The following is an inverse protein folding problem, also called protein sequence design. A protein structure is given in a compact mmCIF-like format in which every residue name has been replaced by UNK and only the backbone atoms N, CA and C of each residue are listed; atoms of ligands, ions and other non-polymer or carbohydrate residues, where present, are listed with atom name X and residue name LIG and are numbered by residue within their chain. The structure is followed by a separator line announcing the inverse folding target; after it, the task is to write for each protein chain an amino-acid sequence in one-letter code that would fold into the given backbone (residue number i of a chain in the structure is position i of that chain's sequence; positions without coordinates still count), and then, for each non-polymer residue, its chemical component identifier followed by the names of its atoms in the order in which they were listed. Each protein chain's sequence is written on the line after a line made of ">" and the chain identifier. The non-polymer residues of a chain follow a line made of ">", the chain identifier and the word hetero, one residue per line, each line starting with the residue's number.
data_IF_510623292821
#
_entry.id   IF_510623292821
#
_cell.length_a   1.000
_cell.length_b   1.000
_cell.length_c   1.000
_cell.angle_alpha   90.00
_cell.angle_beta   90.00
_cell.angle_gamma   90.00
#
_symmetry.space_group_name_H-M   'P 1'
#
loop_
_entity.id
_entity.type
_entity.pdbx_description
1 polymer ?
#
# COMPACT_ATOMS: atom_id res chain seq x y z
N UNK A 1 8.69 -20.74 -3.94
CA UNK A 1 8.09 -19.64 -4.21
C UNK A 1 6.76 -19.44 -3.42
N UNK A 2 6.86 -18.81 -2.81
CA UNK A 2 5.63 -18.13 -2.16
C UNK A 2 4.76 -17.08 -3.14
N UNK A 3 3.48 -17.72 -3.64
CA UNK A 3 3.00 -16.91 -4.97
C UNK A 3 1.52 -16.64 -4.25
N UNK A 4 2.03 -16.02 -2.63
CA UNK A 4 0.61 -15.50 -2.18
C UNK A 4 0.55 -14.08 -2.33
N UNK A 5 -1.19 -13.80 -1.79
CA UNK A 5 -1.29 -12.39 -1.98
C UNK A 5 -0.81 -11.61 -1.03
N UNK A 6 -0.46 -10.12 -1.50
CA UNK A 6 0.43 -8.95 -0.72
C UNK A 6 -0.90 -8.43 -0.58
N UNK A 7 -1.17 -8.44 1.10
CA UNK A 7 -1.93 -7.05 1.89
C UNK A 7 -1.43 -6.11 2.71
N UNK A 8 -0.93 -4.53 2.25
CA UNK A 8 -0.83 -3.91 2.94
C UNK A 8 -1.74 -3.05 4.09
N UNK A 9 -0.67 -3.10 5.29
CA UNK A 9 -1.23 -2.48 6.23
C UNK A 9 -0.79 -1.38 6.96
N UNK A 10 -1.83 0.04 7.33
CA UNK A 10 -1.03 1.19 7.66
C UNK A 10 -0.51 1.29 8.79
N UNK A 11 0.22 0.52 9.62
CA UNK A 11 1.42 0.79 10.80
C UNK A 11 2.51 1.24 10.56
N UNK A 12 2.37 2.25 10.83
CA UNK A 12 3.63 3.63 11.58
C UNK A 12 3.21 4.43 10.39
N UNK A 13 4.33 5.60 9.95
CA UNK A 13 4.21 6.93 9.26
C UNK A 13 5.24 6.55 8.21
N UNK A 14 4.52 7.53 7.34
CA UNK A 14 5.21 7.40 5.94
C UNK A 14 5.80 9.01 5.79
N UNK A 15 7.20 9.38 5.55
CA UNK A 15 8.09 10.32 5.21
C UNK A 15 8.06 10.51 3.61
N UNK A 16 7.39 10.11 3.12
CA UNK A 16 8.48 10.05 1.71
C UNK A 16 7.04 9.64 0.57
N UNK A 17 6.55 10.16 -0.35
CA UNK A 17 5.71 9.77 -1.50
C UNK A 17 6.35 8.51 -2.52
N UNK A 18 5.99 7.32 -2.26
CA UNK A 18 6.09 6.01 -2.81
C UNK A 18 4.43 5.52 -3.31
N UNK A 19 4.95 4.86 -4.79
CA UNK A 19 3.73 4.44 -4.97
C UNK A 19 3.77 2.74 -5.33
N UNK A 20 2.96 2.50 -3.93
CA UNK A 20 2.93 1.03 -3.61
C UNK A 20 2.04 0.18 -4.57
N UNK A 21 2.04 -1.14 -5.22
CA UNK A 21 1.71 -1.87 -5.99
C UNK A 21 1.12 -3.25 -5.21
N UNK A 22 -0.42 -3.70 -5.17
CA UNK A 22 -0.05 -4.80 -4.11
C UNK A 22 -1.65 -5.28 -4.21
N UNK A 23 -2.27 -6.53 -4.16
CA UNK A 23 -3.17 -7.16 -4.32
C UNK A 23 -4.47 -6.44 -3.23
N UNK A 24 -4.50 -5.93 -2.32
CA UNK A 24 -5.26 -5.26 -1.44
C UNK A 24 -4.33 -4.38 -0.16
N UNK A 25 -5.38 -3.08 -0.04
CA UNK A 25 -4.23 -2.26 0.87
C UNK A 25 -5.70 -2.57 2.07
N UNK A 26 -5.27 -1.71 3.37
CA UNK A 26 -6.00 -1.06 4.05
C UNK A 26 -6.69 -0.29 4.22
N UNK A 27 -7.74 0.40 4.57
CA UNK A 27 -8.39 1.95 4.40
C UNK A 27 -6.99 2.73 4.88
N UNK A 28 -6.18 2.62 6.57
CA UNK A 28 -5.25 3.32 7.34
C UNK A 28 -4.26 3.75 6.44
N UNK A 29 -4.20 2.18 5.21
CA UNK A 29 -2.92 2.65 4.52
C UNK A 29 -2.63 3.42 3.33
N UNK A 30 -4.21 3.08 2.81
CA UNK A 30 -4.22 3.77 1.31
C UNK A 30 -4.85 5.16 1.66
N UNK A 31 -5.11 5.88 3.34
CA UNK A 31 -5.04 7.42 3.73
C UNK A 31 -3.38 7.27 4.15
N UNK A 32 -2.34 7.02 5.00
CA UNK A 32 -1.19 7.23 4.60
C UNK A 32 -0.44 7.18 3.69
N UNK A 33 -0.79 6.61 2.54
CA UNK A 33 0.04 6.62 1.55
C UNK A 33 -0.01 7.89 1.01
N UNK A 34 -1.58 7.85 0.46
CA UNK A 34 -1.86 9.62 -0.17
C UNK A 34 -1.25 10.48 1.17
N UNK A 35 -1.56 10.62 2.34
CA UNK A 35 -1.22 11.99 3.13
C UNK A 35 0.54 12.05 2.73
N UNK A 36 0.68 11.37 2.72
CA UNK A 36 2.22 10.93 2.32
C UNK A 36 2.96 11.46 1.03
N UNK A 37 1.17 12.38 -0.02
CA UNK A 37 1.69 12.38 -1.34
C UNK A 37 1.98 11.30 -2.26
N UNK A 38 2.16 9.86 -1.85
CA UNK A 38 1.86 8.56 -2.41
C UNK A 38 0.93 8.20 -3.47
N UNK A 39 0.95 6.92 -4.08
CA UNK A 39 0.01 6.72 -5.27
C UNK A 39 -0.35 4.80 -4.38
N UNK A 40 -1.39 4.24 -4.96
CA UNK A 40 -1.83 3.34 -4.30
C UNK A 40 -2.23 2.25 -5.65
N UNK A 41 -1.70 1.38 -5.99
CA UNK A 41 -2.19 0.15 -7.37
C UNK A 41 -2.59 -1.42 -6.73
N UNK A 42 -3.97 -1.04 -7.44
CA UNK A 42 -4.35 -2.66 -7.13
C UNK A 42 -3.51 -3.09 -8.41
N UNK A 43 -2.88 -4.44 -7.73
CA UNK A 43 -2.82 -5.70 -8.90
C UNK A 43 -3.55 -6.85 -8.60
N UNK A 44 -3.82 -7.65 -9.66
CA UNK A 44 -4.67 -8.81 -10.26
C UNK A 44 -3.87 -9.44 -10.45
N UNK A 45 -4.32 -10.78 -9.94
CA UNK A 45 -3.08 -12.02 -9.91
C UNK A 45 -2.90 -12.32 -11.43
#
# INVERSE_FOLDING_TARGET
>A
KHRGRVKVLGQGEIDRALTVKAHAFSLGAVEKIQAAGGSVEVIEP
#
